data_IF_531073609349
#
_entry.id   IF_531073609349
#
_cell.length_a   1.000
_cell.length_b   1.000
_cell.length_c   1.000
_cell.angle_alpha   90.00
_cell.angle_beta   90.00
_cell.angle_gamma   90.00
#
_symmetry.space_group_name_H-M   'P 1'
#
loop_
_entity.id
_entity.type
_entity.pdbx_description
1 polymer ?
#
# COMPACT_ATOMS: atom_id res chain seq x y z
N UNK A 1 -6.63 10.86 -24.96
CA UNK A 1 -5.03 10.70 -24.64
C UNK A 1 -4.98 10.00 -23.44
N UNK A 2 -5.04 8.21 -23.29
CA UNK A 2 -4.56 7.45 -22.27
C UNK A 2 -3.18 7.68 -22.35
N UNK A 3 -2.87 8.61 -21.01
CA UNK A 3 -1.59 8.68 -20.18
C UNK A 3 -1.60 7.56 -19.28
N UNK A 4 -0.55 6.62 -19.63
CA UNK A 4 -0.30 5.02 -18.79
C UNK A 4 -0.17 5.60 -17.01
N UNK A 5 -1.13 6.35 -16.59
CA UNK A 5 -0.91 6.37 -15.33
C UNK A 5 -0.01 5.21 -13.91
N UNK A 6 1.16 6.01 -13.88
CA UNK A 6 1.62 4.96 -12.71
C UNK A 6 0.77 4.19 -11.28
N UNK A 7 0.45 3.36 -11.31
CA UNK A 7 -0.26 2.92 -10.19
C UNK A 7 0.95 2.75 -8.98
N UNK A 8 -0.15 3.29 -8.19
CA UNK A 8 0.80 2.97 -6.33
C UNK A 8 -0.25 2.91 -5.64
N UNK A 9 0.24 1.78 -4.80
CA UNK A 9 -0.46 1.46 -3.45
C UNK A 9 -0.69 2.15 -2.01
N UNK A 10 -1.55 2.33 -1.23
CA UNK A 10 -0.98 3.31 -0.13
C UNK A 10 -1.92 2.36 1.26
N UNK A 11 -0.94 2.19 1.77
CA UNK A 11 -1.61 0.47 2.93
C UNK A 11 -1.74 0.85 4.40
N UNK A 12 -2.83 0.42 4.67
CA UNK A 12 -2.56 0.62 5.95
C UNK A 12 -3.32 -1.03 6.78
N UNK A 13 -2.59 -1.08 7.77
CA UNK A 13 -2.79 -2.14 8.49
C UNK A 13 -2.95 -2.43 9.54
N UNK A 14 -4.42 -1.91 9.93
CA UNK A 14 -4.70 -1.93 11.28
C UNK A 14 -5.23 -2.71 12.07
N UNK A 15 -5.09 -2.76 13.63
CA UNK A 15 -5.61 -3.75 14.64
C UNK A 15 -6.69 -4.34 14.59
N UNK A 16 -7.86 -3.51 13.82
CA UNK A 16 -9.41 -4.19 13.47
C UNK A 16 -9.99 -3.28 12.69
N UNK A 17 -10.95 -3.85 11.61
CA UNK A 17 -11.41 -3.82 10.63
C UNK A 17 -12.61 -2.09 10.95
N UNK A 18 -12.72 -1.85 12.50
CA UNK A 18 -13.39 -0.16 12.45
C UNK A 18 -12.44 0.46 12.96
N UNK A 19 -10.75 0.31 12.87
CA UNK A 19 -10.30 1.73 12.82
C UNK A 19 -10.04 1.89 11.31
N UNK A 20 -9.48 2.98 11.04
CA UNK A 20 -8.99 3.60 9.80
C UNK A 20 -7.55 4.48 9.95
N UNK A 21 -6.90 4.45 8.99
CA UNK A 21 -5.92 5.34 8.84
C UNK A 21 -5.72 6.33 8.21
N UNK A 22 -6.08 7.46 9.10
CA UNK A 22 -6.48 8.92 8.47
C UNK A 22 -5.39 9.36 7.48
N UNK A 23 -4.35 8.74 7.61
CA UNK A 23 -3.11 9.04 7.25
C UNK A 23 -2.83 8.80 5.66
N UNK A 24 -3.50 7.49 5.02
CA UNK A 24 -3.41 6.98 3.67
C UNK A 24 -4.19 8.41 3.08
N UNK A 25 -5.51 8.74 3.77
CA UNK A 25 -6.63 9.90 2.55
C UNK A 25 -5.19 11.10 2.80
N UNK A 26 -4.97 11.53 3.54
CA UNK A 26 -4.25 12.88 3.49
C UNK A 26 -2.87 12.33 1.97
N UNK A 27 -2.66 11.70 2.36
CA UNK A 27 -1.19 11.41 1.83
C UNK A 27 -1.96 10.82 -0.03
N UNK A 28 -2.65 10.19 -0.46
CA UNK A 28 -3.55 10.43 -1.68
C UNK A 28 -4.04 11.86 -2.06
N UNK A 29 -4.31 12.58 -1.45
CA UNK A 29 -5.19 13.68 -1.65
C UNK A 29 -3.67 14.69 -2.09
N UNK A 30 -2.84 14.77 -0.94
CA UNK A 30 -1.36 15.32 -1.85
C UNK A 30 -0.86 15.00 -2.92
N UNK A 31 -0.87 13.54 -3.20
CA UNK A 31 -0.21 12.92 -4.55
C UNK A 31 -1.43 13.21 -5.69
N UNK A 32 -2.76 13.44 -5.42
CA UNK A 32 -3.83 14.06 -6.58
C UNK A 32 -3.37 15.74 -6.95
N UNK A 33 -3.02 16.02 -5.62
CA UNK A 33 -2.47 17.45 -6.13
C UNK A 33 -1.17 17.99 -6.79
N UNK A 34 -0.38 16.73 -6.25
CA UNK A 34 1.56 17.10 -6.96
C UNK A 34 1.86 16.40 -8.07
N UNK A 35 0.68 15.07 -7.53
CA UNK A 35 1.56 13.82 -8.44
C UNK A 35 0.55 13.42 -9.36
N UNK A 36 -0.16 13.98 -10.22
CA UNK A 36 -1.95 13.86 -11.02
C UNK A 36 -1.43 12.60 -11.94
N UNK A 37 -0.51 12.19 -12.48
CA UNK A 37 0.17 11.03 -13.01
C UNK A 37 -0.08 9.60 -12.39
N UNK A 38 0.25 9.82 -10.84
CA UNK A 38 0.34 8.69 -10.64
C UNK A 38 -1.78 8.62 -9.65
N UNK A 39 -1.88 7.24 -10.11
CA UNK A 39 -3.21 6.51 -9.41
C UNK A 39 -3.07 5.92 -8.33
N UNK A 40 -3.58 6.12 -7.54
CA UNK A 40 -2.96 6.05 -6.13
C UNK A 40 -4.34 5.29 -5.13
N UNK A 41 -4.10 3.74 -5.22
CA UNK A 41 -5.15 3.10 -4.56
C UNK A 41 -4.85 3.03 -3.17
N UNK A 42 -6.10 3.46 -2.09
CA UNK A 42 -6.07 2.85 -0.96
C UNK A 42 -6.23 1.41 -0.54
N UNK A 43 -5.61 0.78 0.10
CA UNK A 43 -5.85 -0.64 0.73
C UNK A 43 -5.75 -0.60 2.08
N UNK A 44 -6.91 -0.68 3.02
CA UNK A 44 -7.05 -1.32 4.01
C UNK A 44 -7.16 -2.38 4.50
N UNK A 45 -6.33 -2.99 5.28
CA UNK A 45 -6.33 -4.20 5.87
C UNK A 45 -6.11 -4.23 7.72
N UNK A 46 -6.60 -5.71 7.96
CA UNK A 46 -6.69 -5.58 9.51
C UNK A 46 -5.29 -6.53 9.57
N UNK A 47 -4.45 -6.75 10.84
CA UNK A 47 -3.53 -7.32 10.88
C UNK A 47 -3.90 -8.89 10.83
N UNK A 48 -4.99 -9.38 11.64
CA UNK A 48 -5.68 -10.64 11.03
C UNK A 48 -6.67 -10.99 9.31
N UNK A 49 -6.53 -10.11 8.42
CA UNK A 49 -6.59 -10.36 7.52
C UNK A 49 -5.57 -11.49 6.98
N UNK A 50 -6.55 -12.31 6.02
CA UNK A 50 -5.15 -13.52 5.51
C UNK A 50 -4.09 -13.02 4.85
N UNK A 51 -2.90 -13.53 5.05
CA UNK A 51 -1.82 -13.22 4.58
C UNK A 51 -1.51 -13.29 3.03
N UNK A 52 -2.26 -14.21 2.35
CA UNK A 52 -1.86 -14.48 1.13
C UNK A 52 -2.99 -13.65 0.39
N UNK A 53 -4.11 -13.54 0.84
CA UNK A 53 -5.05 -12.50 0.50
C UNK A 53 -4.61 -11.02 -0.08
N UNK A 54 -3.91 -10.62 1.53
CA UNK A 54 -3.17 -9.35 1.48
C UNK A 54 -1.92 -9.16 0.51
N UNK A 55 -1.09 -10.50 -0.13
CA UNK A 55 -0.01 -10.25 -1.32
C UNK A 55 -0.26 -10.33 -2.45
N UNK A 56 -2.18 -11.35 -2.54
CA UNK A 56 -2.61 -11.09 -3.75
C UNK A 56 -2.89 -9.53 -4.59
N UNK A 57 -3.75 -8.94 -3.32
CA UNK A 57 -4.17 -7.50 -3.36
C UNK A 57 -3.22 -6.44 -3.07
N UNK A 58 -2.03 -6.64 -2.73
CA UNK A 58 -1.13 -5.90 -2.89
C UNK A 58 -0.47 -6.06 -4.28
N UNK A 59 -0.31 -7.17 -5.01
CA UNK A 59 0.34 -7.31 -6.44
C UNK A 59 -0.34 -7.01 -7.56
N UNK A 60 -1.60 -7.09 -7.15
CA UNK A 60 -2.60 -6.55 -8.22
C UNK A 60 -2.00 -5.65 -9.17
N UNK A 61 -2.35 -5.63 -10.62
CA UNK A 61 -1.96 -4.69 -11.30
C UNK A 61 -0.39 -3.82 -11.29
N UNK A 62 0.42 -4.98 -10.57
CA UNK A 62 1.97 -4.40 -10.83
C UNK A 62 2.20 -3.15 -10.25
N UNK A 63 2.13 -2.33 -9.37
CA UNK A 63 2.38 -1.38 -9.06
C UNK A 63 3.38 -1.00 -8.74
N UNK A 64 3.64 0.57 -9.10
CA UNK A 64 5.30 0.79 -9.25
C UNK A 64 6.16 1.32 -7.62
N UNK A 65 5.04 1.49 -6.99
CA UNK A 65 5.25 1.88 -5.47
C UNK A 65 4.41 1.57 -4.61
N UNK A 66 4.76 1.24 -3.02
CA UNK A 66 3.59 0.90 -2.50
C UNK A 66 4.26 1.33 -1.01
N UNK A 67 3.50 2.33 -0.50
CA UNK A 67 3.58 3.10 0.45
C UNK A 67 3.16 2.38 1.73
N UNK A 68 3.43 2.02 2.80
CA UNK A 68 3.03 1.44 3.91
C UNK A 68 2.84 2.70 5.42
N UNK A 69 1.84 2.58 6.09
CA UNK A 69 1.67 3.44 7.16
C UNK A 69 2.20 2.29 8.32
N UNK A 70 3.33 2.98 9.16
CA UNK A 70 3.66 1.80 9.65
C UNK A 70 2.56 2.15 11.33
N UNK A 71 2.73 1.33 12.33
CA UNK A 71 2.39 1.39 13.43
C UNK A 71 2.66 0.47 14.43
N UNK A 72 3.02 0.60 15.57
CA UNK A 72 3.65 -0.19 16.83
C UNK A 72 3.05 -1.60 16.29
N UNK A 73 2.26 -2.08 16.12
CA UNK A 73 1.15 -3.23 16.20
C UNK A 73 1.58 -4.13 14.73
N UNK A 74 2.16 -3.51 13.56
CA UNK A 74 2.42 -4.14 12.37
C UNK A 74 3.35 -4.16 11.35
N UNK A 75 4.76 -3.73 12.35
CA UNK A 75 5.85 -3.72 12.15
C UNK A 75 6.49 -5.15 11.55
N UNK A 76 5.95 -6.25 12.03
CA UNK A 76 6.01 -7.63 11.52
C UNK A 76 5.30 -8.18 10.76
N UNK A 77 4.27 -7.85 10.25
CA UNK A 77 3.48 -7.96 9.02
C UNK A 77 4.40 -6.81 7.67
N UNK A 78 4.13 -5.40 7.93
CA UNK A 78 5.16 -5.10 7.28
C UNK A 78 6.46 -5.62 6.85
N UNK A 79 7.23 -6.01 7.76
CA UNK A 79 8.78 -6.80 7.66
C UNK A 79 8.32 -8.13 6.10
N UNK A 80 7.40 -8.74 6.72
CA UNK A 80 7.23 -9.92 5.89
C UNK A 80 6.27 -9.71 4.59
N UNK A 81 5.23 -9.10 4.93
CA UNK A 81 4.54 -8.43 3.26
C UNK A 81 5.89 -7.35 2.33
N UNK A 82 7.29 -7.35 2.96
CA UNK A 82 8.04 -6.06 2.04
C UNK A 82 9.16 -7.57 1.49
N UNK A 83 9.31 -8.36 2.10
CA UNK A 83 10.06 -9.09 1.67
C UNK A 83 9.35 -9.92 0.36
N UNK A 84 8.07 -10.50 0.60
CA UNK A 84 7.28 -11.61 -0.28
C UNK A 84 6.98 -10.33 -1.74
N UNK A 85 6.61 -9.10 -1.35
CA UNK A 85 6.56 -8.20 -2.27
C UNK A 85 8.25 -7.77 -3.38
N UNK A 86 9.03 -7.71 -2.53
CA UNK A 86 10.18 -7.58 -3.52
C UNK A 86 10.58 -8.84 -4.38
N UNK A 87 10.01 -9.94 -4.13
CA UNK A 87 10.20 -11.51 -4.44
C UNK A 87 9.17 -11.40 -5.94
N UNK A 88 7.65 -11.04 -5.90
CA UNK A 88 6.79 -11.01 -6.63
C UNK A 88 6.87 -9.55 -7.56
N UNK A 89 7.50 -8.60 -7.47
CA UNK A 89 7.62 -7.34 -7.99
C UNK A 89 8.84 -6.53 -7.70
N UNK A 90 10.03 -7.04 -8.68
CA UNK A 90 11.20 -7.01 -7.82
C UNK A 90 11.65 -5.47 -8.36
N UNK A 91 10.92 -4.21 -9.07
CA UNK A 91 10.41 -3.11 -9.71
C UNK A 91 10.08 -2.54 -8.63
N UNK A 92 8.98 -2.65 -8.52
CA UNK A 92 8.12 -1.95 -7.18
C UNK A 92 9.03 -1.46 -6.08
N UNK A 93 9.05 -0.19 -5.86
CA UNK A 93 9.37 0.76 -4.46
C UNK A 93 8.82 0.58 -3.00
N UNK A 94 9.23 0.48 -1.84
CA UNK A 94 8.58 -0.06 -1.17
C UNK A 94 8.88 1.52 -0.74
N UNK A 95 7.94 1.93 0.38
CA UNK A 95 8.01 3.39 1.44
C UNK A 95 7.19 2.82 2.53
N UNK A 96 8.07 3.09 4.01
CA UNK A 96 7.78 2.57 5.11
C UNK A 96 7.52 3.59 6.25
N UNK A 97 6.52 4.48 6.57
CA UNK A 97 5.85 5.52 7.24
C UNK A 97 5.07 5.49 8.23
#
# INVERSE_FOLDING_TARGET
MNANREHLKIVGLNARFTHSCLALFYVRNELARYCPEMAAEICQFTINDNYYEMVVRLTEGSPRYVFFSAAIWNSILIERLTRDLRTCLPRCRVVIG
#
